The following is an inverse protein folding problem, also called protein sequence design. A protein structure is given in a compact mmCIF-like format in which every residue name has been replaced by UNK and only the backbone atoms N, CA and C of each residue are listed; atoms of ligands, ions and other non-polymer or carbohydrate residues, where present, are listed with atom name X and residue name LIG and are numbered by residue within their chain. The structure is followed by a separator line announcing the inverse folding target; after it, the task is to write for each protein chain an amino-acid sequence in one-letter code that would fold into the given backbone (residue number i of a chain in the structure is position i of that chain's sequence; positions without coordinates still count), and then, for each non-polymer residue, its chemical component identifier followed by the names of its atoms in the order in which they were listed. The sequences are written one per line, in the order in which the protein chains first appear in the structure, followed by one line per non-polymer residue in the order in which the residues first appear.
data_IF_295097212653
#
_entry.id   IF_295097212653
#
_cell.length_a   1.000
_cell.length_b   1.000
_cell.length_c   1.000
_cell.angle_alpha   90.00
_cell.angle_beta   90.00
_cell.angle_gamma   90.00
#
_symmetry.space_group_name_H-M   'P 1'
#
loop_
_entity.id
_entity.type
_entity.pdbx_description
1 polymer ?
#
# COMPACT_ATOMS: atom_id res chain seq x y z
N UNK A 1 -1.01 -5.09 -20.28
CA UNK A 1 -0.53 -4.89 -19.15
C UNK A 1 -1.85 -4.09 -18.06
N UNK A 2 -2.67 -4.30 -17.17
CA UNK A 2 -3.42 -3.12 -16.78
C UNK A 2 -2.84 -3.13 -15.74
N UNK A 3 -3.01 -2.01 -14.78
CA UNK A 3 -2.33 -1.19 -13.56
C UNK A 3 -2.35 -2.22 -12.62
N UNK A 4 -3.37 -3.53 -12.24
CA UNK A 4 -3.89 -4.21 -11.14
C UNK A 4 -2.60 -5.26 -11.28
N UNK A 5 -2.44 -5.78 -12.27
CA UNK A 5 -1.48 -7.04 -13.01
C UNK A 5 0.18 -6.63 -12.67
N UNK A 6 0.52 -5.45 -12.56
CA UNK A 6 1.59 -5.08 -12.43
C UNK A 6 2.41 -6.10 -10.74
N UNK A 7 3.31 -6.33 -10.77
CA UNK A 7 4.19 -7.06 -9.65
C UNK A 7 4.30 -5.71 -8.91
N UNK A 8 4.63 -5.85 -7.61
CA UNK A 8 4.63 -5.01 -6.36
C UNK A 8 6.03 -4.81 -6.46
N UNK A 9 6.99 -5.47 -6.08
CA UNK A 9 8.70 -5.54 -6.07
C UNK A 9 8.70 -4.36 -7.55
N UNK A 10 8.68 -4.97 -8.59
CA UNK A 10 9.18 -4.18 -9.92
C UNK A 10 8.39 -2.97 -9.46
N UNK A 11 7.46 -2.42 -9.25
CA UNK A 11 6.74 -1.34 -9.23
C UNK A 11 7.45 -0.31 -8.24
N UNK A 12 7.56 -1.03 -6.74
CA UNK A 12 8.37 -0.29 -6.03
C UNK A 12 9.81 0.04 -6.51
N UNK A 13 10.41 -1.04 -6.87
CA UNK A 13 11.98 -0.81 -7.41
C UNK A 13 11.75 0.50 -8.38
N UNK A 14 10.53 -0.11 -9.49
CA UNK A 14 10.65 1.48 -10.38
C UNK A 14 10.47 2.90 -9.97
N UNK A 15 9.65 3.01 -8.70
CA UNK A 15 9.89 4.85 -8.27
C UNK A 15 10.50 4.53 -7.60
N UNK A 16 11.77 3.91 -6.88
CA UNK A 16 12.94 3.93 -6.33
C UNK A 16 14.16 4.19 -7.46
N UNK A 17 13.95 4.53 -8.43
CA UNK A 17 14.77 4.37 -9.70
C UNK A 17 16.13 3.23 -10.04
N UNK A 18 15.19 1.83 -9.79
CA UNK A 18 16.06 0.58 -9.72
C UNK A 18 15.32 -0.15 -11.44
N UNK A 19 16.23 -0.62 -12.02
CA UNK A 19 15.77 -1.25 -12.99
C UNK A 19 15.44 -3.07 -12.15
N UNK A 20 14.03 -3.36 -12.63
CA UNK A 20 13.55 -4.74 -12.77
C UNK A 20 14.28 -5.87 -12.61
N UNK A 21 15.73 -5.91 -13.60
CA UNK A 21 16.69 -6.64 -13.92
C UNK A 21 17.46 -6.42 -12.74
N UNK A 22 17.78 -5.37 -11.75
CA UNK A 22 18.73 -5.16 -10.94
C UNK A 22 18.06 -5.96 -9.11
N UNK A 23 18.94 -7.01 -8.88
CA UNK A 23 18.21 -8.17 -8.35
C UNK A 23 19.12 -7.60 -6.63
N UNK A 24 19.93 -7.01 -6.63
CA UNK A 24 21.26 -6.49 -5.14
C UNK A 24 20.44 -6.28 -4.18
N UNK A 25 19.53 -5.78 -4.12
CA UNK A 25 18.59 -5.32 -3.10
C UNK A 25 16.97 -5.47 -2.86
N UNK A 26 16.91 -6.62 -3.65
CA UNK A 26 15.12 -7.55 -3.80
C UNK A 26 14.94 -7.76 -2.42
N UNK A 27 16.26 -8.47 -1.49
CA UNK A 27 15.87 -8.90 -0.22
C UNK A 27 15.50 -7.68 0.73
N UNK A 28 16.23 -6.52 0.80
CA UNK A 28 15.49 -5.57 1.88
C UNK A 28 14.71 -4.94 1.17
N UNK A 29 14.35 -4.72 0.03
CA UNK A 29 13.40 -3.77 -0.45
C UNK A 29 11.81 -4.66 -0.13
N UNK A 30 11.88 -6.07 0.01
CA UNK A 30 10.93 -7.03 -0.21
C UNK A 30 10.80 -6.78 1.26
N UNK A 31 11.72 -7.04 2.18
CA UNK A 31 11.42 -6.90 3.87
C UNK A 31 11.05 -5.74 3.98
N UNK A 32 11.17 -4.94 3.41
CA UNK A 32 10.46 -2.89 3.84
C UNK A 32 9.27 -3.41 3.28
N UNK A 33 8.69 -4.03 2.39
CA UNK A 33 7.50 -4.23 1.67
C UNK A 33 7.00 -4.92 2.90
N UNK A 34 6.81 -6.22 3.22
CA UNK A 34 6.51 -6.88 3.97
C UNK A 34 5.97 -6.06 5.40
N UNK A 35 6.87 -5.29 5.91
CA UNK A 35 6.69 -4.46 7.05
C UNK A 35 5.29 -3.22 6.94
N UNK A 36 5.10 -2.47 5.21
CA UNK A 36 4.34 -2.12 5.49
C UNK A 36 3.02 -2.78 4.93
N UNK A 37 2.80 -3.97 4.79
CA UNK A 37 1.85 -5.26 4.49
C UNK A 37 1.20 -5.15 6.19
N UNK A 38 1.88 -5.55 6.65
CA UNK A 38 1.66 -5.93 8.33
C UNK A 38 0.90 -4.43 9.26
N UNK A 39 1.33 -3.39 8.19
CA UNK A 39 0.84 -2.03 8.78
C UNK A 39 -0.62 -1.78 7.77
N UNK A 40 -0.29 -2.07 7.00
CA UNK A 40 -1.65 -1.87 6.55
C UNK A 40 -2.81 -2.79 6.94
N UNK A 41 -2.21 -4.33 7.09
CA UNK A 41 -3.49 -5.01 8.01
C UNK A 41 -3.91 -4.43 9.19
N UNK A 42 -3.21 -3.74 9.99
CA UNK A 42 -3.63 -3.11 11.06
C UNK A 42 -4.58 -1.68 10.81
N UNK A 43 -4.74 -1.49 9.93
CA UNK A 43 -5.50 -0.21 9.19
C UNK A 43 -6.59 -0.90 8.87
N UNK A 44 -6.79 -2.25 8.93
CA UNK A 44 -7.90 -2.99 8.05
C UNK A 44 -7.76 -3.26 6.91
N UNK A 45 -6.96 -2.51 6.12
CA UNK A 45 -6.66 -2.87 4.43
C UNK A 45 -5.87 -3.96 4.30
N UNK A 46 -6.30 -5.00 3.27
CA UNK A 46 -6.35 -5.88 2.56
C UNK A 46 -6.68 -7.15 3.03
N UNK A 47 -6.19 -8.66 2.31
CA UNK A 47 -6.43 -9.56 2.93
C UNK A 47 -7.00 -10.01 4.70
N UNK A 48 -7.71 -10.61 5.01
CA UNK A 48 -8.04 -10.70 6.63
C UNK A 48 -6.62 -11.39 7.40
N UNK A 49 -5.86 -12.22 6.45
CA UNK A 49 -4.52 -13.25 7.33
C UNK A 49 -3.62 -12.36 6.84
N UNK A 50 -3.46 -11.03 6.50
CA UNK A 50 -2.30 -10.70 6.08
C UNK A 50 -1.74 -11.06 4.56
N UNK A 51 -0.59 -10.54 4.42
CA UNK A 51 0.27 -10.40 3.22
C UNK A 51 1.19 -10.14 3.22
N UNK A 52 1.92 -10.85 2.28
CA UNK A 52 3.77 -10.72 1.91
C UNK A 52 3.59 -11.64 0.91
N UNK A 53 4.99 -10.88 0.23
CA UNK A 53 5.68 -11.21 -0.83
C UNK A 53 7.45 -12.18 -0.69
N UNK A 54 7.53 -13.16 -1.76
CA UNK A 54 8.60 -13.53 -1.49
C UNK A 54 9.37 -12.93 -2.76
N UNK A 55 8.86 -12.44 -4.09
CA UNK A 55 9.70 -12.44 -5.06
C UNK A 55 8.77 -11.58 -6.09
N UNK A 56 8.86 -11.19 -6.85
CA UNK A 56 8.36 -10.07 -7.89
C UNK A 56 6.98 -10.62 -8.48
N UNK A 57 6.58 -12.02 -8.70
CA UNK A 57 5.39 -12.43 -8.82
C UNK A 57 4.22 -12.30 -8.55
N UNK A 58 4.25 -11.50 -7.38
CA UNK A 58 3.55 -10.97 -6.17
C UNK A 58 2.65 -9.83 -6.95
N UNK A 59 1.34 -9.99 -7.82
CA UNK A 59 0.53 -8.65 -8.11
C UNK A 59 0.03 -7.90 -7.57
N UNK A 60 -0.49 -6.20 -7.02
CA UNK A 60 -1.31 -5.82 -6.96
C UNK A 60 -2.44 -6.36 -6.64
N UNK A 61 -2.56 -7.12 -7.52
CA UNK A 61 -4.08 -7.72 -7.49
C UNK A 61 -4.41 -8.67 -6.89
N UNK A 62 -3.02 -9.35 -6.61
CA UNK A 62 -3.21 -10.48 -5.51
C UNK A 62 -2.93 -9.90 -3.79
N UNK A 63 -3.03 -8.42 -3.73
CA UNK A 63 -3.16 -7.70 -2.13
C UNK A 63 -4.19 -7.00 -2.32
N UNK A 64 -5.20 -6.56 -3.32
CA UNK A 64 -6.20 -5.80 -3.73
C UNK A 64 -7.18 -6.35 -4.68
N UNK A 65 -7.52 -7.58 -4.77
CA UNK A 65 -8.04 -7.95 -5.56
C UNK A 65 -9.30 -7.87 -6.53
N UNK A 66 -9.92 -6.57 -5.75
CA UNK A 66 -11.20 -5.43 -6.17
C UNK A 66 -10.45 -4.18 -6.69
N UNK A 67 -10.57 -3.83 -7.70
CA UNK A 67 -9.68 -2.51 -7.82
C UNK A 67 -10.99 -1.46 -7.06
N UNK A 68 -10.56 -1.23 -5.53
CA UNK A 68 -11.64 -0.44 -5.08
C UNK A 68 -10.91 1.47 -5.46
N UNK A 69 -10.82 2.03 -5.96
CA UNK A 69 -10.44 3.43 -5.90
C UNK A 69 -10.28 4.34 -4.88
N UNK A 70 -11.32 4.33 -3.87
CA UNK A 70 -10.77 4.38 -2.00
C UNK A 70 -10.08 4.10 -1.77
N UNK A 71 -8.79 3.09 -2.17
CA UNK A 71 -7.76 2.82 -1.58
C UNK A 71 -6.26 2.80 -2.26
N UNK A 72 -6.85 3.85 -3.60
CA UNK A 72 -6.01 3.89 -4.57
C UNK A 72 -4.62 4.64 -3.87
N UNK A 73 -4.60 5.14 -2.83
CA UNK A 73 -3.42 5.46 -1.88
C UNK A 73 -2.53 4.31 -1.11
N UNK A 74 -2.75 2.96 -1.44
CA UNK A 74 -2.22 2.59 -1.38
C UNK A 74 -0.93 2.13 -1.33
N UNK A 75 -0.87 2.13 -2.72
CA UNK A 75 0.45 1.98 -3.52
C UNK A 75 1.21 3.11 -3.18
N UNK A 76 0.28 4.73 -3.19
CA UNK A 76 1.77 5.96 -2.48
C UNK A 76 2.06 5.33 -1.39
N UNK A 77 1.39 4.89 -0.29
CA UNK A 77 1.62 4.85 0.59
C UNK A 77 3.28 3.86 1.29
N UNK A 78 2.86 2.87 0.11
CA UNK A 78 3.58 1.61 0.21
C UNK A 78 5.19 2.63 0.08
N UNK A 79 5.02 2.78 -1.34
CA UNK A 79 6.61 3.78 -1.93
C UNK A 79 6.76 4.73 -0.50
N UNK A 80 6.14 5.41 -0.33
CA UNK A 80 6.99 6.90 0.70
C UNK A 80 7.43 5.98 1.74
N UNK A 81 6.57 4.49 2.64
CA UNK A 81 7.35 4.14 3.68
C UNK A 81 8.40 3.06 3.06
N UNK A 82 8.71 2.47 2.06
CA UNK A 82 9.59 1.95 1.88
C UNK A 82 10.82 2.76 1.33
N UNK A 83 10.49 3.92 0.71
CA UNK A 83 11.49 5.06 0.65
C UNK A 83 12.16 5.45 1.94
N UNK A 84 11.49 5.68 2.39
CA UNK A 84 12.13 6.04 3.40
C UNK A 84 12.85 5.23 4.65
N UNK A 85 12.35 4.07 4.36
CA UNK A 85 13.29 3.20 5.45
C UNK A 85 14.47 2.56 4.53
N UNK A 86 14.66 2.58 3.26
CA UNK A 86 16.22 1.71 2.15
C UNK A 86 16.64 2.76 1.70
N UNK A 87 15.90 4.53 1.17
CA UNK A 87 17.19 5.00 0.54
C UNK A 87 16.36 6.68 0.81
N UNK A 88 16.38 7.34 2.53
CA UNK A 88 15.82 8.36 2.67
C UNK A 88 16.44 9.35 2.26
N UNK A 89 15.54 10.60 1.96
CA UNK A 89 15.35 11.38 1.65
C UNK A 89 16.58 12.41 2.23
N UNK A 90 17.52 12.73 1.45
CA UNK A 90 18.79 13.46 2.20
C UNK A 90 18.70 15.03 3.16
N UNK A 91 17.58 15.56 2.53
CA UNK A 91 16.88 16.53 3.05
C UNK A 91 15.96 16.50 4.33
N UNK A 92 16.27 17.40 4.98
CA UNK A 92 15.17 17.33 6.26
C UNK A 92 13.62 17.61 6.14
N UNK A 93 13.85 18.45 4.78
CA UNK A 93 12.19 19.40 4.07
C UNK A 93 11.61 18.09 3.20
N UNK A 94 11.93 17.14 2.48
CA UNK A 94 12.03 15.98 1.93
C UNK A 94 11.49 14.77 3.14
N UNK A 95 11.94 14.55 3.98
CA UNK A 95 11.79 14.01 5.19
C UNK A 95 10.26 14.12 5.80
N UNK A 96 10.79 15.46 6.34
CA UNK A 96 9.40 15.95 7.04
C UNK A 96 7.69 15.70 6.03
N UNK A 97 8.39 16.05 4.76
CA UNK A 97 7.49 16.15 3.32
C UNK A 97 6.34 14.82 3.34
N UNK A 98 7.18 13.85 2.99
CA UNK A 98 7.05 12.23 3.20
C UNK A 98 6.39 11.57 4.32
N UNK A 99 6.73 12.05 5.75
CA UNK A 99 6.30 11.97 7.06
C UNK A 99 5.08 12.03 6.76
N UNK A 100 4.76 13.60 7.07
CA UNK A 100 3.52 14.19 6.47
C UNK A 100 2.30 13.38 6.04
N UNK A 101 2.68 13.02 4.51
CA UNK A 101 1.77 12.40 3.41
C UNK A 101 1.83 11.10 3.93
N UNK A 102 2.94 10.26 4.63
CA UNK A 102 2.93 8.88 5.28
C UNK A 102 1.23 8.97 6.32
N UNK A 103 1.54 10.23 7.46
CA UNK A 103 0.19 10.16 8.04
C UNK A 103 -1.47 10.27 7.84
N UNK A 104 -0.96 11.33 7.12
CA UNK A 104 -2.40 11.53 6.57
C UNK A 104 -2.41 10.18 5.65
N UNK A 105 -2.05 9.66 5.05
CA UNK A 105 -2.59 8.29 4.07
C UNK A 105 -3.26 7.49 5.05
N UNK A 106 -2.24 6.84 6.60
CA UNK A 106 -2.62 6.48 7.79
C UNK A 106 -3.73 6.70 8.18
N UNK A 107 -4.49 8.09 8.79
CA UNK A 107 -5.66 8.50 8.81
C UNK A 107 -6.51 8.11 7.86
N UNK A 108 -6.26 8.66 6.08
CA UNK A 108 -7.01 8.23 5.00
C UNK A 108 -7.60 6.71 4.99
N UNK A 109 -6.91 5.86 5.23
CA UNK A 109 -6.94 4.78 4.64
C UNK A 109 -7.60 3.97 6.04
N UNK A 110 -7.32 4.70 7.47
CA UNK A 110 -7.95 3.82 8.37
C UNK A 110 -9.58 4.30 8.23
N UNK A 111 -9.75 5.61 7.92
CA UNK A 111 -11.20 6.17 7.54
C UNK A 111 -11.90 5.12 6.50
N UNK A 112 -11.27 4.88 5.78
CA UNK A 112 -11.89 4.46 4.50
C UNK A 112 -11.94 3.03 4.94
N UNK A 113 -11.20 2.30 5.55
CA UNK A 113 -11.42 0.72 5.68
C UNK A 113 -12.20 0.80 6.57
N UNK A 114 -12.78 1.24 7.73
CA UNK A 114 -13.84 1.81 8.80
C UNK A 114 -15.39 1.46 8.41
N UNK A 115 -15.44 2.80 7.14
CA UNK A 115 -16.18 2.90 6.58
C UNK A 115 -16.52 1.83 5.65
N UNK A 116 -15.42 1.08 4.68
CA UNK A 116 -16.07 -0.05 4.00
C UNK A 116 -16.69 -0.93 4.79
N UNK A 117 -16.16 -0.96 5.92
CA UNK A 117 -16.09 -2.30 6.99
C UNK A 117 -17.13 -2.74 7.70
N UNK A 118 -17.73 -1.52 7.82
CA UNK A 118 -19.19 -0.79 8.35
C UNK A 118 -20.15 0.19 7.36
N UNK A 119 -20.39 -0.25 6.44
CA UNK A 119 -21.00 0.58 5.33
C UNK A 119 -22.70 1.23 6.13
N UNK A 120 -22.98 2.15 5.86
CA UNK A 120 -23.99 3.08 6.83
C UNK A 120 -25.59 2.22 5.83
N UNK A 121 -26.25 1.98 6.48
CA UNK A 121 -27.30 1.46 5.60
C UNK A 121 -28.11 2.44 4.56
N UNK A 122 -28.49 1.75 3.61
CA UNK A 122 -28.95 2.39 2.16
C UNK A 122 -30.88 2.88 2.24
N UNK A 123 -30.98 3.87 2.38
CA UNK A 123 -32.11 4.67 2.50
C UNK A 123 -33.65 3.65 2.60
N UNK A 124 -32.70 2.75 1.38
CA UNK A 124 -34.36 1.20 0.77
C UNK A 124 -34.28 0.69 1.91
N UNK A 125 -33.73 0.28 3.08
CA UNK A 125 -33.34 -1.09 3.99
C UNK A 125 -33.92 -0.60 5.47
N UNK A 126 -34.24 1.16 5.44
CA UNK A 126 -34.85 1.55 6.36
C UNK A 126 -36.26 1.74 6.49
N UNK A 127 -36.92 2.08 5.18
CA UNK A 127 -38.51 1.60 4.88
C UNK A 127 -38.88 0.15 4.86
N UNK A 128 -38.36 -0.93 5.35
CA UNK A 128 -38.63 -2.30 5.18
C UNK A 128 -39.04 -2.51 6.84
N UNK A 129 -39.01 -2.56 7.41
CA UNK A 129 -39.11 -2.53 8.92
C UNK A 129 -40.60 -1.84 9.37
#
# INVERSE_FOLDING_TARGET
MTYSDASILDSIKKKLGLDAGYTEFDVDIITHINSVFATLQQLAVGPTNGFSIEDKEAKWSDYLPVANPQLNMVRSYMYLKVRLLFDPPTTSFAIESFQNQVKEYEWRLNVTADTLLYPEPTEDEEEGE
#
